data_IF_389313195540
#
_entry.id   IF_389313195540
#
_cell.length_a   1.000
_cell.length_b   1.000
_cell.length_c   1.000
_cell.angle_alpha   90.00
_cell.angle_beta   90.00
_cell.angle_gamma   90.00
#
_symmetry.space_group_name_H-M   'P 1'
#
loop_
_entity.id
_entity.type
_entity.pdbx_description
1 polymer ?
#
# COMPACT_ATOMS: atom_id res chain seq x y z
N UNK A 1 -16.17 16.68 -1.66
CA UNK A 1 -16.04 15.07 -0.64
C UNK A 1 -16.91 14.25 -0.37
N UNK A 2 -17.53 13.91 -1.80
CA UNK A 2 -18.86 12.75 -2.09
C UNK A 2 -18.39 11.82 -2.79
N UNK A 3 -17.17 11.76 -3.55
CA UNK A 3 -16.64 10.43 -3.98
C UNK A 3 -16.37 9.23 -2.52
N UNK A 4 -16.08 9.90 -1.97
CA UNK A 4 -15.57 8.78 -0.31
C UNK A 4 -16.59 7.76 0.33
N UNK A 5 -17.61 8.33 0.17
CA UNK A 5 -18.51 7.40 0.59
C UNK A 5 -19.62 6.62 -0.80
N UNK A 6 -19.25 7.16 -1.50
CA UNK A 6 -20.32 6.09 -2.58
C UNK A 6 -19.31 5.27 -3.87
N UNK A 7 -17.60 5.38 -3.03
CA UNK A 7 -16.99 3.97 -3.48
C UNK A 7 -17.51 2.41 -2.80
N UNK A 8 -18.24 1.88 -3.96
CA UNK A 8 -18.29 0.16 -3.93
C UNK A 8 -16.81 0.07 -3.89
N UNK A 9 -16.60 -1.15 -3.37
CA UNK A 9 -15.57 -1.71 -3.94
C UNK A 9 -16.03 -3.08 -5.02
N UNK A 10 -16.28 -3.28 -5.74
CA UNK A 10 -16.61 -4.31 -6.48
C UNK A 10 -15.30 -5.53 -6.75
N UNK A 11 -15.21 -6.14 -7.53
CA UNK A 11 -14.66 -7.16 -7.87
C UNK A 11 -12.96 -6.98 -8.81
N UNK A 12 -13.80 -5.61 -9.77
CA UNK A 12 -12.64 -4.86 -10.66
C UNK A 12 -11.99 -4.14 -9.65
N UNK A 13 -12.73 -2.94 -9.02
CA UNK A 13 -12.11 -2.33 -7.84
C UNK A 13 -11.00 -3.16 -6.98
N UNK A 14 -11.17 -3.69 -6.37
CA UNK A 14 -10.57 -4.83 -5.21
C UNK A 14 -9.15 -5.18 -6.36
N UNK A 15 -9.47 -5.93 -7.30
CA UNK A 15 -8.19 -6.51 -8.54
C UNK A 15 -7.85 -4.83 -8.39
N UNK A 16 -7.66 -3.86 -8.82
CA UNK A 16 -6.86 -3.20 -9.03
C UNK A 16 -6.06 -2.22 -7.85
N UNK A 17 -6.66 -2.14 -6.53
CA UNK A 17 -6.25 -2.05 -4.99
C UNK A 17 -5.26 -3.28 -4.61
N UNK A 18 -5.78 -4.09 -5.13
CA UNK A 18 -4.62 -5.65 -4.60
C UNK A 18 -3.41 -5.61 -5.61
N UNK A 19 -3.25 -5.19 -6.97
CA UNK A 19 -2.53 -5.44 -8.02
C UNK A 19 -1.65 -4.21 -7.16
N UNK A 20 -2.09 -2.95 -6.93
CA UNK A 20 -1.16 -1.94 -6.56
C UNK A 20 -0.59 -2.30 -5.34
N UNK A 21 -1.17 -2.67 -4.87
CA UNK A 21 -0.48 -2.49 -3.27
C UNK A 21 0.18 -3.98 -3.02
N UNK A 22 0.31 -5.12 -3.97
CA UNK A 22 0.94 -6.52 -4.19
C UNK A 22 2.80 -5.72 -5.34
N UNK A 23 2.59 -4.58 -5.86
CA UNK A 23 3.74 -3.94 -6.51
C UNK A 23 4.46 -3.66 -5.29
N UNK A 24 3.66 -2.36 -4.21
CA UNK A 24 4.36 -1.54 -3.06
C UNK A 24 4.79 -2.72 -2.14
N UNK A 25 4.24 -3.67 -1.83
CA UNK A 25 4.75 -5.03 -0.81
C UNK A 25 6.18 -5.34 -1.55
N UNK A 26 6.04 -6.12 -3.02
CA UNK A 26 7.24 -6.32 -3.69
C UNK A 26 8.52 -5.29 -3.70
N UNK A 27 8.10 -4.07 -4.14
CA UNK A 27 9.35 -3.02 -4.21
C UNK A 27 10.03 -2.99 -2.71
N UNK A 28 8.93 -2.64 -1.91
CA UNK A 28 9.77 -2.04 0.19
C UNK A 28 10.37 -3.95 0.54
N UNK A 29 10.69 -5.45 -0.45
CA UNK A 29 10.86 -6.68 0.54
C UNK A 29 10.04 -6.97 1.79
N UNK A 30 8.67 -6.20 1.51
CA UNK A 30 7.35 -6.57 2.89
C UNK A 30 6.88 -7.55 2.76
N UNK A 31 6.09 -8.08 3.86
CA UNK A 31 4.95 -9.56 3.77
C UNK A 31 3.87 -8.87 4.37
N UNK A 32 2.95 -9.27 3.48
CA UNK A 32 1.67 -9.00 3.71
C UNK A 32 1.34 -9.34 5.11
N UNK A 33 2.04 -10.04 6.12
CA UNK A 33 1.60 -9.92 7.90
C UNK A 33 2.14 -8.73 8.54
N UNK A 34 3.12 -7.76 8.12
CA UNK A 34 4.04 -7.13 8.54
C UNK A 34 2.78 -5.96 9.14
N UNK A 35 3.19 -5.49 10.35
CA UNK A 35 2.43 -4.37 10.44
C UNK A 35 2.07 -2.79 9.66
N UNK A 36 3.42 -2.76 8.91
CA UNK A 36 3.47 -1.21 7.88
C UNK A 36 2.53 -2.00 6.97
N UNK A 37 2.28 -3.17 6.66
CA UNK A 37 1.30 -3.75 5.42
C UNK A 37 -0.05 -3.39 5.44
N UNK A 38 -0.18 -3.55 6.71
CA UNK A 38 -1.67 -3.55 7.40
C UNK A 38 -2.01 -1.98 6.93
N UNK A 39 -1.07 -0.76 8.03
CA UNK A 39 -1.73 0.77 7.02
C UNK A 39 -1.16 1.17 5.90
N UNK A 40 -0.80 0.58 5.33
CA UNK A 40 -0.41 0.57 3.69
C UNK A 40 -1.49 0.11 3.01
N UNK A 41 -2.08 -0.93 3.28
CA UNK A 41 -3.26 -1.12 2.59
C UNK A 41 -4.27 -0.35 2.79
N UNK A 42 -4.70 0.05 4.16
CA UNK A 42 -5.97 1.45 4.42
C UNK A 42 -5.06 2.53 3.46
N UNK A 43 -4.24 2.87 3.64
CA UNK A 43 -3.61 4.24 2.44
C UNK A 43 -4.20 3.65 1.47
N UNK A 44 -3.53 2.94 0.49
CA UNK A 44 -4.06 2.51 -0.50
C UNK A 44 -5.92 2.49 -1.21
N UNK A 45 -6.16 1.98 -0.32
CA UNK A 45 -8.08 2.03 -0.26
C UNK A 45 -8.41 3.36 -0.09
N UNK A 46 -7.70 4.10 0.78
CA UNK A 46 -8.24 5.74 0.95
C UNK A 46 -7.69 7.12 -0.55
N UNK A 47 -6.50 6.43 -1.22
CA UNK A 47 -6.21 6.99 -2.14
C UNK A 47 -7.03 7.15 -3.40
N UNK A 48 -7.52 5.48 -3.29
CA UNK A 48 -8.73 4.55 -4.56
C UNK A 48 -9.90 5.60 -4.02
N UNK A 49 -10.59 6.03 -3.40
CA UNK A 49 -11.64 6.22 -3.02
C UNK A 49 -11.23 8.05 -2.88
N UNK A 50 -10.38 8.26 -2.65
CA UNK A 50 -10.14 9.83 -3.13
C UNK A 50 -10.08 10.91 -4.36
N UNK A 51 -10.46 9.45 -5.92
CA UNK A 51 -10.50 9.50 -7.36
C UNK A 51 -9.00 8.88 -7.67
N UNK A 52 -8.21 8.27 -7.62
CA UNK A 52 -7.32 7.27 -7.76
C UNK A 52 -7.66 6.08 -7.92
N UNK A 53 -9.00 5.97 -9.13
CA UNK A 53 -9.65 4.76 -8.88
C UNK A 53 -8.99 3.91 -10.61
N UNK A 54 -8.24 4.02 -11.23
CA UNK A 54 -7.36 3.55 -12.19
C UNK A 54 -6.32 2.82 -11.40
N UNK A 55 -5.28 2.08 -12.52
CA UNK A 55 -4.48 1.19 -11.94
C UNK A 55 -3.27 2.27 -11.95
N UNK A 56 -3.16 3.22 -13.14
CA UNK A 56 -2.24 4.07 -13.05
C UNK A 56 -2.18 5.48 -11.83
N UNK A 57 -3.49 5.69 -12.37
CA UNK A 57 -3.55 7.12 -11.22
C UNK A 57 -2.93 6.19 -9.60
N UNK A 58 -3.59 5.13 -9.41
CA UNK A 58 -3.29 4.79 -8.35
C UNK A 58 -1.38 4.42 -8.08
N UNK A 59 -1.25 3.72 -8.88
CA UNK A 59 0.24 3.74 -8.60
C UNK A 59 1.13 4.80 -8.43
N UNK A 60 1.12 6.23 -9.28
CA UNK A 60 1.07 7.11 -9.28
C UNK A 60 1.31 8.25 -7.93
N UNK A 61 -0.09 7.92 -7.11
CA UNK A 61 -0.47 8.47 -6.07
C UNK A 61 0.06 7.99 -4.77
N UNK A 62 0.26 6.30 -5.13
CA UNK A 62 1.34 5.48 -4.07
C UNK A 62 2.80 5.78 -3.91
N UNK A 63 2.94 5.94 -5.34
CA UNK A 63 4.83 6.82 -5.16
C UNK A 63 4.60 8.18 -4.63
N UNK A 64 4.11 9.04 -4.74
CA UNK A 64 4.03 10.06 -4.27
C UNK A 64 3.56 10.60 -2.88
N UNK A 65 2.71 9.32 -2.16
CA UNK A 65 2.30 9.40 -0.83
C UNK A 65 3.29 9.34 0.33
N UNK A 66 3.77 10.07 0.70
CA UNK A 66 5.06 10.39 1.68
C UNK A 66 4.73 9.05 2.66
N UNK A 67 3.55 8.71 3.01
CA UNK A 67 3.66 7.94 4.30
C UNK A 67 3.90 6.87 4.11
N UNK A 68 3.83 6.07 2.32
CA UNK A 68 3.65 5.04 1.82
C UNK A 68 5.23 4.99 1.82
N UNK A 69 5.79 5.87 1.70
CA UNK A 69 7.33 5.79 1.55
C UNK A 69 8.04 5.55 2.87
N UNK A 70 7.83 6.39 3.91
CA UNK A 70 7.95 6.07 5.75
C UNK A 70 7.87 4.94 5.49
N UNK A 71 6.89 4.02 5.59
CA UNK A 71 6.54 2.53 5.74
C UNK A 71 7.63 1.95 5.15
N UNK A 72 7.52 2.03 3.66
CA UNK A 72 8.65 1.18 2.93
C UNK A 72 9.87 1.29 3.59
N UNK A 73 10.47 2.47 3.79
CA UNK A 73 12.01 2.60 5.02
C UNK A 73 11.57 2.05 5.77
N UNK A 74 10.85 2.13 6.68
CA UNK A 74 10.77 1.55 7.93
C UNK A 74 10.71 0.06 7.80
N UNK A 75 9.96 -0.64 7.14
CA UNK A 75 9.79 -2.05 7.02
C UNK A 75 11.10 -2.85 6.48
N UNK A 76 11.78 -2.13 5.39
CA UNK A 76 13.05 -2.79 5.18
C UNK A 76 13.94 -2.53 6.26
N UNK A 77 13.37 -1.63 7.60
CA UNK A 77 15.13 -1.75 8.32
C UNK A 77 14.67 -2.52 9.07
N UNK A 78 13.47 -3.27 9.44
CA UNK A 78 12.99 -4.16 10.66
C UNK A 78 13.34 -5.73 10.05
N UNK A 79 13.28 -6.05 8.64
CA UNK A 79 13.78 -7.25 8.05
C UNK A 79 15.57 -7.33 8.21
N UNK A 80 15.97 -6.00 8.63
CA UNK A 80 17.54 -6.14 8.44
C UNK A 80 17.90 -6.58 10.43
N UNK A 81 17.39 -5.72 11.06
CA UNK A 81 17.61 -6.23 12.56
C UNK A 81 17.13 -8.14 12.98
N UNK A 82 16.13 -8.23 12.51
CA UNK A 82 15.67 -9.64 12.67
C UNK A 82 16.58 -10.48 12.05
N UNK A 83 17.33 -10.51 10.98
CA UNK A 83 18.43 -10.89 10.45
C UNK A 83 19.75 -11.24 11.66
N UNK A 84 19.77 -9.76 11.80
CA UNK A 84 21.05 -9.52 12.92
C UNK A 84 20.90 -10.26 14.04
N UNK A 85 19.89 -10.73 14.72
CA UNK A 85 19.76 -11.22 15.88
C UNK A 85 19.26 -13.23 16.36
N UNK A 86 19.30 -13.61 15.02
CA UNK A 86 19.56 -14.79 15.09
C UNK A 86 21.15 -15.77 14.59
N UNK A 87 22.30 -14.61 14.57
CA UNK A 87 23.39 -15.28 14.21
C UNK A 87 24.19 -15.11 16.04
#
# INVERSE_FOLDING_TARGET
MRAFFETTFGPTELSIVEAVFKQWLSEGGTTRDAPEAELAAAIVINLFREGHNTGEALRAAVVEHKGLADLKAVASFDDMQSSSLAR
#
